data_IF_575534080451
#
_entry.id   IF_575534080451
#
_cell.length_a   1.000
_cell.length_b   1.000
_cell.length_c   1.000
_cell.angle_alpha   90.00
_cell.angle_beta   90.00
_cell.angle_gamma   90.00
#
_symmetry.space_group_name_H-M   'P 1'
#
loop_
_entity.id
_entity.type
_entity.pdbx_description
1 polymer ?
#
# COMPACT_ATOMS: atom_id res chain seq x y z
N UNK A 1 10.73 14.15 -21.62
CA UNK A 1 10.27 15.78 -22.49
C UNK A 1 10.92 15.18 -23.74
N UNK A 2 9.99 15.69 -24.82
CA UNK A 2 10.47 15.79 -26.32
C UNK A 2 9.61 16.37 -26.72
N UNK A 3 10.39 16.88 -28.07
CA UNK A 3 9.32 18.32 -28.49
C UNK A 3 10.00 19.80 -28.47
N UNK A 4 9.57 20.67 -28.46
CA UNK A 4 10.22 22.05 -28.42
C UNK A 4 10.34 22.68 -27.43
N UNK A 5 10.55 21.64 -25.88
CA UNK A 5 10.06 22.18 -24.66
C UNK A 5 10.88 21.56 -23.75
N UNK A 6 11.89 22.96 -22.96
CA UNK A 6 12.87 22.66 -22.33
C UNK A 6 12.33 22.64 -20.83
N UNK A 7 12.54 22.08 -19.97
CA UNK A 7 12.28 22.52 -18.42
C UNK A 7 13.60 23.32 -17.93
N UNK A 8 13.31 24.09 -17.28
CA UNK A 8 14.36 25.52 -16.35
C UNK A 8 13.85 25.17 -14.68
N UNK A 9 15.04 25.47 -14.37
CA UNK A 9 15.13 25.41 -12.62
C UNK A 9 14.73 26.91 -12.38
N UNK A 10 13.39 27.42 -12.23
CA UNK A 10 12.82 28.99 -11.55
C UNK A 10 13.71 28.96 -10.49
N UNK A 11 14.35 30.58 -10.44
CA UNK A 11 15.24 31.25 -9.85
C UNK A 11 15.98 29.98 -8.93
N UNK A 12 16.96 29.17 -9.53
CA UNK A 12 17.84 28.70 -9.16
C UNK A 12 17.67 27.73 -8.15
N UNK A 13 16.50 27.47 -8.14
CA UNK A 13 15.79 26.36 -6.77
C UNK A 13 15.79 25.24 -7.47
N UNK A 14 16.13 24.39 -6.46
CA UNK A 14 16.06 22.64 -6.42
C UNK A 14 14.63 22.29 -7.33
N UNK A 15 15.22 21.65 -8.14
CA UNK A 15 13.53 21.15 -8.85
C UNK A 15 13.59 19.47 -8.64
N UNK A 16 12.44 18.89 -8.40
CA UNK A 16 12.56 17.17 -8.37
C UNK A 16 11.46 17.08 -9.63
N UNK A 17 11.81 15.39 -9.68
CA UNK A 17 10.98 14.62 -10.08
C UNK A 17 10.46 13.58 -9.32
N UNK A 18 9.35 13.15 -9.22
CA UNK A 18 8.77 11.80 -8.28
C UNK A 18 7.32 11.30 -9.63
N UNK A 19 7.13 9.95 -8.88
CA UNK A 19 6.74 8.85 -9.13
C UNK A 19 6.65 7.45 -9.20
N UNK A 20 5.77 6.81 -10.00
CA UNK A 20 6.06 5.28 -9.77
C UNK A 20 7.82 5.02 -10.21
N UNK A 21 7.48 3.54 -9.58
CA UNK A 21 9.77 3.24 -9.80
C UNK A 21 9.88 3.45 -11.23
N UNK A 22 10.77 3.81 -11.52
CA UNK A 22 12.30 4.05 -12.71
C UNK A 22 13.23 4.30 -12.76
N UNK A 23 13.62 3.95 -14.21
CA UNK A 23 15.29 3.90 -14.20
C UNK A 23 15.55 5.24 -14.21
N UNK A 24 16.47 6.04 -14.55
CA UNK A 24 16.93 7.38 -14.84
C UNK A 24 17.75 6.81 -15.40
N UNK A 25 17.63 7.10 -16.96
CA UNK A 25 19.28 6.93 -17.98
C UNK A 25 20.05 8.08 -18.10
N UNK A 26 19.29 9.26 -18.39
CA UNK A 26 19.96 10.39 -18.94
C UNK A 26 19.33 11.60 -19.53
N UNK A 27 20.17 12.81 -19.36
CA UNK A 27 18.93 13.67 -19.69
C UNK A 27 20.24 14.83 -20.82
N UNK A 28 19.99 15.83 -21.35
CA UNK A 28 20.11 16.99 -21.78
C UNK A 28 20.28 17.75 -20.85
N UNK A 29 21.49 18.92 -20.59
CA UNK A 29 21.91 19.99 -19.16
C UNK A 29 22.67 21.36 -20.01
N UNK A 30 22.50 21.94 -19.63
CA UNK A 30 23.11 23.20 -19.97
C UNK A 30 23.11 24.07 -18.79
N UNK A 31 24.29 25.32 -18.73
CA UNK A 31 23.58 26.35 -17.58
C UNK A 31 22.86 27.64 -18.40
N UNK A 32 22.27 28.17 -17.93
CA UNK A 32 21.91 29.19 -18.19
C UNK A 32 21.94 30.24 -18.58
N UNK A 33 22.62 30.71 -17.75
CA UNK A 33 23.35 31.96 -17.14
C UNK A 33 25.21 32.11 -16.84
N UNK A 34 25.04 30.59 -16.20
CA UNK A 34 26.82 30.62 -15.67
C UNK A 34 27.49 29.32 -16.77
N UNK A 35 28.66 29.67 -16.73
CA UNK A 35 29.53 28.59 -17.50
C UNK A 35 30.11 28.26 -16.14
N UNK A 36 30.69 26.58 -16.05
CA UNK A 36 31.34 25.92 -14.89
C UNK A 36 30.01 25.74 -13.49
N UNK A 37 29.27 25.52 -14.38
CA UNK A 37 27.99 25.49 -13.29
C UNK A 37 27.88 24.15 -12.74
N UNK A 38 28.30 23.58 -11.77
CA UNK A 38 27.43 22.36 -11.09
C UNK A 38 26.00 22.21 -10.78
N UNK A 39 25.65 20.85 -11.70
CA UNK A 39 24.39 20.30 -11.05
C UNK A 39 24.41 18.56 -10.52
N UNK A 40 23.94 18.77 -9.48
CA UNK A 40 24.14 17.67 -8.89
C UNK A 40 22.49 16.78 -9.13
N UNK A 41 22.68 15.78 -9.00
CA UNK A 41 21.74 15.39 -9.33
C UNK A 41 21.51 13.72 -8.10
N UNK A 42 20.35 13.90 -7.15
CA UNK A 42 20.02 12.72 -6.44
C UNK A 42 19.33 11.82 -6.44
N UNK A 43 19.06 10.84 -6.33
CA UNK A 43 18.15 9.50 -6.64
C UNK A 43 17.97 8.51 -5.45
N UNK A 44 16.77 8.82 -5.39
CA UNK A 44 16.07 8.40 -3.81
C UNK A 44 15.06 6.64 -4.05
N UNK A 45 15.22 5.93 -3.34
CA UNK A 45 13.46 5.20 -3.81
C UNK A 45 12.90 5.57 -2.01
N UNK A 46 11.69 5.71 -2.19
CA UNK A 46 11.11 5.90 -0.99
C UNK A 46 11.74 6.62 -0.02
N UNK A 47 12.71 7.74 -0.57
CA UNK A 47 13.46 8.36 0.72
C UNK A 47 14.65 7.58 1.15
N UNK A 48 14.82 6.59 0.34
CA UNK A 48 16.45 5.89 1.09
C UNK A 48 16.94 5.98 -0.30
N UNK A 49 18.21 7.06 -0.06
CA UNK A 49 19.06 7.33 -0.96
C UNK A 49 19.37 6.23 -1.92
N UNK A 50 19.66 6.40 -3.31
CA UNK A 50 20.14 5.20 -3.98
C UNK A 50 21.52 5.62 -4.62
N UNK A 51 21.59 7.03 -5.15
CA UNK A 51 22.79 6.75 -5.69
C UNK A 51 22.80 8.85 -5.92
N UNK A 52 23.78 8.94 -6.29
CA UNK A 52 24.11 10.37 -6.89
C UNK A 52 25.27 10.76 -7.58
N UNK A 53 24.84 11.98 -8.37
CA UNK A 53 26.20 12.41 -9.39
C UNK A 53 26.12 13.97 -9.95
N UNK A 54 27.01 14.37 -9.60
CA UNK A 54 27.47 15.98 -10.09
C UNK A 54 28.30 15.68 -11.16
N UNK A 55 27.35 16.91 -12.55
CA UNK A 55 27.94 17.08 -13.36
C UNK A 55 27.97 18.46 -13.64
N UNK A 56 29.09 18.80 -14.80
CA UNK A 56 29.50 20.83 -14.76
C UNK A 56 28.81 20.41 -16.40
N UNK A 57 28.12 22.07 -16.16
CA UNK A 57 27.67 22.43 -17.27
C UNK A 57 28.07 23.97 -18.24
N UNK A 58 28.28 24.07 -19.24
CA UNK A 58 28.50 25.74 -19.37
C UNK A 58 27.27 25.91 -20.74
N UNK A 59 27.29 27.20 -20.76
CA UNK A 59 26.21 27.99 -20.82
C UNK A 59 25.66 27.99 -22.37
N UNK A 60 27.13 27.51 -23.28
CA UNK A 60 27.14 27.00 -24.99
C UNK A 60 26.59 26.41 -25.44
N UNK A 61 26.19 25.44 -25.03
CA UNK A 61 26.07 24.10 -25.41
C UNK A 61 25.11 23.21 -24.30
N UNK A 62 24.58 22.62 -24.79
CA UNK A 62 23.41 21.19 -24.57
C UNK A 62 24.57 20.13 -24.49
N UNK A 63 24.80 19.56 -23.05
CA UNK A 63 25.15 18.24 -23.09
C UNK A 63 24.92 17.20 -22.85
N UNK A 64 24.62 16.38 -23.04
CA UNK A 64 24.63 14.54 -22.82
C UNK A 64 25.01 13.97 -21.75
N UNK A 65 24.41 13.78 -20.67
CA UNK A 65 24.60 12.88 -19.00
C UNK A 65 23.86 11.58 -19.12
N UNK A 66 24.44 10.66 -19.00
CA UNK A 66 24.14 9.21 -18.66
C UNK A 66 24.60 8.51 -16.98
N UNK A 67 23.32 9.18 -16.49
CA UNK A 67 23.44 8.95 -15.04
C UNK A 67 23.24 6.97 -14.50
N UNK A 68 22.16 6.31 -15.32
CA UNK A 68 21.82 4.98 -14.81
C UNK A 68 21.50 4.61 -13.46
N UNK A 69 20.38 5.86 -13.36
CA UNK A 69 20.32 5.43 -11.59
C UNK A 69 19.04 4.50 -11.43
N UNK A 70 18.79 2.95 -11.21
CA UNK A 70 18.09 2.09 -11.20
C UNK A 70 16.72 2.14 -9.71
N UNK A 71 15.58 1.77 -10.63
CA UNK A 71 14.34 1.45 -9.37
C UNK A 71 14.61 2.63 -8.37
N UNK A 72 14.31 3.80 -8.62
CA UNK A 72 14.04 5.08 -8.40
C UNK A 72 12.98 5.15 -8.20
N UNK A 73 12.43 6.24 -7.00
CA UNK A 73 10.82 7.02 -6.97
C UNK A 73 11.23 8.43 -7.34
N UNK A 74 12.25 8.97 -6.85
CA UNK A 74 12.43 10.86 -6.91
C UNK A 74 13.88 10.70 -7.30
N UNK A 75 13.94 11.73 -8.21
CA UNK A 75 14.74 12.39 -8.34
C UNK A 75 15.02 14.35 -7.98
N UNK A 76 15.81 14.52 -7.51
CA UNK A 76 16.31 16.08 -6.78
C UNK A 76 17.57 16.44 -7.70
N UNK A 77 16.94 17.19 -8.73
CA UNK A 77 18.23 18.35 -9.16
C UNK A 77 18.38 19.63 -8.50
N UNK A 78 20.36 19.75 -8.08
CA UNK A 78 20.53 21.14 -7.25
C UNK A 78 21.69 21.53 -8.21
N UNK A 79 21.80 22.92 -8.49
CA UNK A 79 22.47 23.47 -9.19
C UNK A 79 23.58 24.55 -7.99
N UNK A 80 24.58 24.99 -8.39
CA UNK A 80 26.05 25.53 -7.84
C UNK A 80 27.00 26.20 -8.48
N UNK A 81 27.68 27.58 -7.95
CA UNK A 81 29.18 27.70 -8.74
C UNK A 81 28.47 28.41 -9.42
N UNK A 82 29.54 28.16 -11.04
CA UNK A 82 29.83 28.74 -11.99
C UNK A 82 30.29 30.38 -12.22
N UNK A 83 30.83 30.84 -13.51
CA UNK A 83 31.36 32.06 -13.61
C UNK A 83 30.14 32.81 -14.68
N UNK A 84 29.90 33.63 -14.54
CA UNK A 84 28.37 34.52 -15.10
C UNK A 84 28.87 34.32 -17.08
N UNK A 85 28.48 34.26 -17.58
CA UNK A 85 28.79 34.34 -19.27
C UNK A 85 28.24 34.92 -19.84
N UNK A 86 27.69 36.41 -19.28
CA UNK A 86 27.57 37.83 -19.62
C UNK A 86 25.84 38.25 -20.64
N UNK A 87 25.14 36.96 -20.51
CA UNK A 87 23.48 37.43 -21.04
C UNK A 87 22.54 38.04 -20.56
N UNK A 88 23.41 38.81 -19.36
CA UNK A 88 22.54 39.45 -18.42
C UNK A 88 21.34 39.59 -17.69
N UNK A 89 21.74 38.49 -16.97
CA UNK A 89 21.04 37.19 -16.05
C UNK A 89 22.19 36.79 -15.08
N UNK A 90 21.66 36.50 -14.10
CA UNK A 90 22.63 35.73 -13.42
C UNK A 90 21.61 34.69 -12.20
N UNK A 91 22.69 33.88 -11.55
CA UNK A 91 22.52 32.51 -10.93
C UNK A 91 22.57 31.13 -10.98
N UNK A 92 22.38 30.14 -10.25
CA UNK A 92 22.53 28.90 -10.75
C UNK A 92 21.42 27.85 -11.69
N UNK A 93 21.37 28.40 -12.56
CA UNK A 93 19.98 28.37 -13.46
C UNK A 93 20.37 27.18 -14.26
N UNK A 94 19.73 26.45 -14.40
CA UNK A 94 20.11 24.79 -15.56
C UNK A 94 19.05 24.65 -16.22
N UNK A 95 19.08 24.44 -17.75
CA UNK A 95 18.28 24.31 -18.42
C UNK A 95 17.82 22.47 -18.58
N UNK A 96 16.52 21.63 -18.90
CA UNK A 96 17.16 20.24 -18.98
C UNK A 96 16.41 20.20 -20.38
N UNK A 97 16.76 19.23 -20.96
CA UNK A 97 16.16 18.67 -22.28
C UNK A 97 15.81 17.41 -22.55
N UNK A 98 15.16 16.60 -23.52
CA UNK A 98 15.35 15.01 -23.77
C UNK A 98 15.51 14.19 -22.34
N UNK A 99 14.80 14.24 -21.41
CA UNK A 99 14.82 13.73 -19.62
C UNK A 99 14.44 12.43 -20.60
N UNK A 100 15.08 11.17 -20.57
CA UNK A 100 14.70 9.68 -20.81
C UNK A 100 14.87 9.19 -19.46
N UNK A 101 13.58 8.08 -19.60
CA UNK A 101 13.82 7.12 -18.30
C UNK A 101 12.96 6.13 -19.06
N UNK A 102 12.85 4.75 -18.34
CA UNK A 102 12.29 3.67 -18.31
C UNK A 102 11.58 3.51 -16.81
N UNK A 103 10.06 3.33 -17.41
CA UNK A 103 9.83 2.60 -16.00
C UNK A 103 10.09 1.06 -15.86
N UNK A 104 10.68 0.84 -14.57
CA UNK A 104 10.78 -0.75 -14.13
C UNK A 104 10.31 -1.40 -15.18
N UNK A 105 10.52 -2.15 -15.83
CA UNK A 105 9.78 -2.52 -16.90
C UNK A 105 9.03 -3.80 -16.32
N UNK A 106 8.09 -4.17 -15.10
CA UNK A 106 7.72 -4.73 -14.17
C UNK A 106 7.09 -4.25 -13.04
N UNK A 107 5.87 -3.94 -13.35
CA UNK A 107 4.89 -3.80 -11.70
C UNK A 107 4.46 -4.78 -11.26
N UNK A 108 5.01 -5.17 -10.13
CA UNK A 108 3.93 -6.54 -9.63
C UNK A 108 2.63 -6.37 -9.59
N UNK A 109 1.20 -7.18 -9.53
CA UNK A 109 0.22 -6.78 -9.63
C UNK A 109 -0.11 -6.82 -8.15
N UNK A 110 -1.24 -5.98 -7.70
CA UNK A 110 -1.49 -6.11 -6.50
C UNK A 110 -2.66 -6.42 -6.41
N UNK A 111 -2.89 -6.95 -4.85
CA UNK A 111 -4.44 -7.87 -4.62
C UNK A 111 -4.99 -6.26 -3.59
N UNK A 112 -5.95 -6.58 -4.23
CA UNK A 112 -7.18 -5.20 -3.14
C UNK A 112 -7.68 -6.43 -2.31
N UNK A 113 -7.46 -5.94 -0.99
CA UNK A 113 -8.92 -6.48 -0.05
C UNK A 113 -9.71 -5.61 0.98
N UNK A 114 -9.94 -4.41 0.25
CA UNK A 114 -10.81 -3.32 1.10
C UNK A 114 -12.16 -3.18 0.87
N UNK A 115 -12.40 -4.40 0.14
CA UNK A 115 -14.04 -4.53 -0.37
C UNK A 115 -14.47 -5.93 0.45
N UNK A 116 -13.79 -6.11 0.80
CA UNK A 116 -13.79 -7.75 1.49
C UNK A 116 -15.89 -7.65 2.46
N UNK A 117 -15.34 -9.37 1.79
CA UNK A 117 -16.97 -9.64 2.24
C UNK A 117 -16.85 -11.29 2.66
N UNK A 118 -17.27 -12.01 3.88
CA UNK A 118 -17.39 -13.36 4.20
C UNK A 118 -18.83 -13.42 4.18
N UNK A 119 -18.75 -14.96 3.99
CA UNK A 119 -20.21 -15.50 3.56
C UNK A 119 -19.78 -17.21 4.12
N UNK A 120 -20.30 -17.63 5.29
CA UNK A 120 -20.26 -19.00 5.52
C UNK A 120 -21.56 -19.90 5.12
N UNK A 121 -21.51 -20.97 4.74
CA UNK A 121 -21.93 -22.35 4.37
C UNK A 121 -21.72 -23.92 4.27
N UNK A 122 -22.75 -23.99 4.85
CA UNK A 122 -22.65 -25.74 5.29
C UNK A 122 -20.60 -26.12 5.48
N UNK A 123 -20.28 -25.27 6.53
CA UNK A 123 -19.08 -25.04 7.51
C UNK A 123 -17.93 -24.80 6.48
N UNK A 124 -18.25 -23.82 5.52
CA UNK A 124 -16.96 -23.17 4.46
C UNK A 124 -17.18 -22.01 4.80
N UNK A 125 -16.12 -20.80 4.56
CA UNK A 125 -16.15 -19.76 4.43
C UNK A 125 -15.61 -19.43 3.26
N UNK A 126 -16.44 -18.30 2.16
CA UNK A 126 -16.30 -17.99 1.30
C UNK A 126 -15.91 -16.26 1.34
N UNK A 127 -14.68 -16.30 0.85
CA UNK A 127 -14.16 -14.60 0.72
C UNK A 127 -13.96 -14.30 -0.18
N UNK A 128 -15.35 -12.99 -0.73
CA UNK A 128 -15.47 -12.04 -2.03
C UNK A 128 -14.97 -10.63 -1.46
N UNK A 129 -14.72 -9.69 -2.79
CA UNK A 129 -14.57 -8.65 -2.95
C UNK A 129 -13.03 -8.46 -3.40
N UNK A 130 -12.46 -8.97 -3.14
CA UNK A 130 -10.78 -9.68 -3.74
C UNK A 130 -11.03 -8.74 -4.97
N UNK A 131 -10.30 -8.01 -5.74
CA UNK A 131 -9.68 -7.53 -6.55
C UNK A 131 -7.79 -7.66 -7.02
N UNK A 132 -8.27 -7.62 -8.35
CA UNK A 132 -6.55 -7.44 -8.88
C UNK A 132 -6.12 -6.56 -9.88
N UNK A 133 -4.90 -5.50 -9.70
CA UNK A 133 -4.99 -4.42 -10.32
C UNK A 133 -3.20 -4.48 -10.75
N UNK A 134 -2.79 -4.09 -12.16
CA UNK A 134 -1.69 -4.15 -12.37
C UNK A 134 -0.86 -3.04 -13.09
N UNK A 135 -0.42 -2.20 -12.86
CA UNK A 135 -0.42 -0.55 -13.29
C UNK A 135 0.26 -1.33 -14.98
N UNK A 136 1.34 -2.22 -15.12
CA UNK A 136 1.79 -2.21 -16.44
C UNK A 136 1.27 -3.52 -17.32
N UNK A 137 -0.09 -4.11 -16.62
CA UNK A 137 -0.87 -5.23 -17.61
C UNK A 137 -1.09 -5.12 -19.31
N UNK A 138 -0.76 -6.01 -19.77
CA UNK A 138 -1.38 -5.74 -21.05
C UNK A 138 -2.53 -6.56 -20.93
N UNK A 139 -3.45 -6.27 -22.34
CA UNK A 139 -4.60 -6.22 -22.62
C UNK A 139 -4.49 -8.35 -22.58
N UNK A 140 -3.16 -8.78 -22.76
CA UNK A 140 -3.59 -10.37 -23.23
C UNK A 140 -2.23 -11.01 -22.27
N UNK A 141 -1.77 -10.32 -21.15
CA UNK A 141 -0.75 -10.79 -20.40
C UNK A 141 -1.89 -12.43 -19.57
N UNK A 142 -0.99 -13.12 -19.22
CA UNK A 142 -1.57 -14.36 -18.84
C UNK A 142 -1.15 -14.27 -17.22
N UNK A 143 -2.22 -14.42 -16.30
CA UNK A 143 -1.60 -13.95 -14.51
C UNK A 143 -2.12 -15.41 -14.61
N UNK A 144 -1.51 -16.02 -13.08
CA UNK A 144 -1.44 -17.01 -12.56
C UNK A 144 -2.40 -16.90 -11.34
N UNK A 145 -3.31 -17.62 -10.61
CA UNK A 145 -3.63 -17.75 -9.18
C UNK A 145 -3.41 -18.87 -8.27
N UNK A 146 -3.02 -18.87 -7.03
CA UNK A 146 -2.62 -20.21 -6.42
C UNK A 146 -3.68 -19.68 -5.11
N UNK A 147 -3.96 -20.96 -4.38
CA UNK A 147 -4.37 -20.61 -3.06
C UNK A 147 -4.20 -21.69 -2.21
N UNK A 148 -3.62 -21.91 -1.02
CA UNK A 148 -2.94 -23.03 -0.13
C UNK A 148 -3.21 -22.54 1.20
N UNK A 149 -3.98 -23.63 2.04
CA UNK A 149 -4.28 -23.80 3.13
C UNK A 149 -3.20 -24.34 3.82
N UNK A 150 -2.98 -23.87 4.71
CA UNK A 150 -1.82 -24.55 6.39
C UNK A 150 -2.30 -25.41 6.55
N UNK A 151 -2.91 -25.58 6.85
CA UNK A 151 -3.40 -26.97 8.23
C UNK A 151 -3.65 -28.02 6.89
N UNK A 152 -3.51 -29.12 7.83
CA UNK A 152 -3.26 -30.33 6.50
C UNK A 152 -5.05 -31.00 7.09
N UNK A 153 -5.44 -31.42 5.94
CA UNK A 153 -6.91 -31.62 5.85
C UNK A 153 -7.94 -30.84 5.48
N UNK A 154 -7.90 -29.03 5.77
CA UNK A 154 -8.15 -28.16 4.92
C UNK A 154 -8.01 -28.38 3.37
N UNK A 155 -8.84 -27.29 2.28
CA UNK A 155 -8.57 -26.88 1.30
C UNK A 155 -9.24 -25.99 0.71
N UNK A 156 -8.29 -25.37 -0.09
CA UNK A 156 -9.07 -23.84 -0.70
C UNK A 156 -9.60 -24.09 -2.50
N UNK A 157 -10.66 -23.46 -2.68
CA UNK A 157 -11.19 -23.75 -3.79
C UNK A 157 -11.53 -22.15 -4.84
N UNK A 158 -10.12 -21.82 -5.53
CA UNK A 158 -10.40 -20.92 -6.44
C UNK A 158 -11.12 -20.99 -7.73
N UNK A 159 -11.64 -19.82 -8.23
CA UNK A 159 -12.78 -20.13 -9.44
C UNK A 159 -12.23 -20.07 -10.61
N UNK A 160 -10.82 -19.40 -10.71
CA UNK A 160 -10.16 -19.84 -11.98
C UNK A 160 -8.53 -19.33 -11.49
N UNK A 161 -7.67 -19.94 -11.98
CA UNK A 161 -6.28 -20.20 -11.25
C UNK A 161 -5.24 -19.51 -12.64
N UNK A 162 -5.81 -19.54 -13.34
CA UNK A 162 -5.44 -18.55 -14.89
C UNK A 162 -6.29 -17.98 -15.85
N UNK A 163 -5.34 -16.33 -16.23
CA UNK A 163 -6.23 -16.27 -17.51
C UNK A 163 -5.64 -14.63 -17.38
N UNK A 164 -6.51 -13.85 -18.11
CA UNK A 164 -6.20 -12.40 -18.27
C UNK A 164 -6.76 -11.42 -17.20
N UNK A 165 -6.00 -10.39 -17.20
CA UNK A 165 -6.71 -9.33 -15.58
C UNK A 165 -7.80 -9.48 -15.80
N UNK A 166 -8.86 -9.16 -16.77
CA UNK A 166 -10.26 -9.20 -16.63
C UNK A 166 -10.71 -10.42 -16.27
N UNK A 167 -10.24 -11.72 -16.93
CA UNK A 167 -10.58 -12.82 -16.29
C UNK A 167 -10.57 -13.25 -14.94
N UNK A 168 -9.58 -12.85 -14.46
CA UNK A 168 -9.23 -12.93 -12.92
C UNK A 168 -10.13 -12.53 -11.60
N UNK A 169 -10.08 -10.97 -12.23
CA UNK A 169 -11.17 -10.26 -11.79
C UNK A 169 -12.92 -10.26 -12.52
N UNK A 170 -13.16 -11.38 -12.77
CA UNK A 170 -14.81 -11.39 -13.26
C UNK A 170 -14.40 -12.76 -12.20
N UNK A 171 -13.90 -13.92 -12.32
CA UNK A 171 -13.46 -14.78 -11.41
C UNK A 171 -13.39 -14.55 -10.11
N UNK A 172 -12.66 -13.61 -9.63
CA UNK A 172 -12.79 -13.51 -7.63
C UNK A 172 -14.12 -12.73 -7.71
N UNK A 173 -15.17 -11.93 -8.90
CA UNK A 173 -16.58 -11.90 -8.01
C UNK A 173 -17.74 -12.75 -7.47
N UNK A 174 -16.52 -14.14 -7.77
CA UNK A 174 -17.56 -15.67 -7.07
C UNK A 174 -16.84 -15.87 -5.70
N UNK A 175 -16.13 -15.09 -5.22
CA UNK A 175 -15.33 -15.09 -4.38
C UNK A 175 -14.06 -16.65 -3.90
N UNK A 176 -13.63 -16.86 -3.19
CA UNK A 176 -12.40 -17.80 -2.91
C UNK A 176 -13.34 -18.56 -1.56
N UNK A 177 -12.92 -20.16 -1.62
CA UNK A 177 -14.12 -20.79 -0.95
C UNK A 177 -12.50 -21.63 0.17
N UNK A 178 -12.91 -21.32 1.08
CA UNK A 178 -11.81 -22.08 2.16
C UNK A 178 -12.94 -23.12 2.83
N UNK A 179 -12.48 -24.54 3.06
CA UNK A 179 -12.58 -25.41 3.58
C UNK A 179 -11.73 -26.26 4.57
N UNK A 180 -12.71 -25.87 6.07
CA UNK A 180 -11.28 -26.19 7.16
C UNK A 180 -11.45 -27.66 7.24
N UNK A 181 -12.38 -28.49 6.45
CA UNK A 181 -11.76 -30.06 6.83
C UNK A 181 -12.82 -30.51 8.00
N UNK A 182 -12.13 -31.84 8.18
CA UNK A 182 -12.44 -32.52 9.52
C UNK A 182 -11.31 -33.59 9.86
N UNK A 183 -11.16 -33.16 11.08
CA UNK A 183 -11.64 -32.45 11.89
C UNK A 183 -11.06 -31.12 11.90
N UNK A 184 -12.13 -29.70 11.80
CA UNK A 184 -11.91 -27.97 11.65
C UNK A 184 -10.48 -27.89 12.80
N UNK A 185 -9.14 -27.44 11.85
CA UNK A 185 -8.29 -26.67 13.05
C UNK A 185 -8.74 -25.68 14.08
N UNK A 186 -7.95 -25.36 14.98
CA UNK A 186 -8.50 -24.24 15.51
C UNK A 186 -8.36 -23.12 15.17
N UNK A 187 -7.24 -22.34 14.36
CA UNK A 187 -6.80 -21.59 13.64
C UNK A 187 -6.21 -22.57 12.21
N UNK A 188 -6.54 -21.56 11.05
CA UNK A 188 -5.88 -21.50 10.07
C UNK A 188 -5.10 -20.41 9.11
N UNK A 189 -4.45 -20.73 8.17
CA UNK A 189 -4.03 -19.40 6.68
C UNK A 189 -4.25 -20.06 5.56
N UNK A 190 -4.74 -19.31 4.93
CA UNK A 190 -4.93 -19.59 3.51
C UNK A 190 -4.28 -18.59 2.68
N UNK A 191 -2.87 -18.63 2.19
CA UNK A 191 -2.13 -17.64 1.26
C UNK A 191 -2.40 -17.71 -0.05
N UNK A 192 -2.68 -16.49 -0.57
CA UNK A 192 -3.51 -16.05 -1.58
C UNK A 192 -2.21 -15.36 -2.63
N UNK A 193 -2.13 -15.83 -3.42
CA UNK A 193 -1.17 -15.21 -4.65
C UNK A 193 -1.86 -14.95 -6.05
N UNK A 194 -1.15 -14.14 -6.64
CA UNK A 194 -1.21 -13.59 -7.87
C UNK A 194 0.16 -13.56 -8.22
N UNK A 195 0.35 -14.13 -9.54
CA UNK A 195 1.82 -13.74 -10.61
C UNK A 195 1.14 -13.46 -11.55
N UNK A 196 1.79 -11.73 -12.39
CA UNK A 196 1.96 -11.70 -13.86
C UNK A 196 2.54 -12.72 -14.80
N UNK A 197 2.70 -11.88 -15.92
CA UNK A 197 3.67 -12.72 -17.02
C UNK A 197 4.93 -12.73 -17.03
N UNK A 198 5.03 -11.92 -16.13
CA UNK A 198 7.10 -10.81 -16.25
C UNK A 198 7.77 -11.47 -15.13
N UNK A 199 7.01 -11.89 -14.49
CA UNK A 199 7.98 -12.68 -13.12
C UNK A 199 7.48 -11.66 -11.46
N UNK A 200 6.32 -10.75 -11.51
CA UNK A 200 6.20 -10.11 -10.54
C UNK A 200 4.92 -11.01 -9.80
N UNK A 201 4.78 -10.70 -8.62
CA UNK A 201 3.78 -11.25 -7.64
C UNK A 201 3.41 -10.54 -6.74
N UNK A 202 2.40 -10.78 -6.35
CA UNK A 202 1.62 -10.26 -4.74
C UNK A 202 1.23 -11.69 -4.01
N UNK A 203 0.52 -11.22 -2.49
CA UNK A 203 0.39 -12.17 -2.01
C UNK A 203 0.17 -11.68 -0.53
N UNK A 204 -1.26 -12.28 -0.71
CA UNK A 204 -2.01 -12.23 0.60
C UNK A 204 -2.11 -13.24 1.59
N UNK A 205 -2.26 -13.47 2.88
CA UNK A 205 -2.47 -14.17 4.28
C UNK A 205 -4.22 -13.88 4.13
N UNK A 206 -4.59 -15.01 4.15
CA UNK A 206 -6.28 -14.55 5.29
C UNK A 206 -6.15 -15.74 6.72
N UNK A 207 -5.99 -15.05 7.77
CA UNK A 207 -6.00 -16.04 8.63
C UNK A 207 -7.15 -15.98 9.57
N UNK A 208 -7.57 -17.13 10.12
CA UNK A 208 -9.04 -17.35 10.50
C UNK A 208 -8.83 -18.12 11.58
N UNK A 209 -10.08 -17.85 12.66
CA UNK A 209 -10.19 -18.75 13.53
C UNK A 209 -11.48 -19.73 13.77
N UNK A 210 -11.66 -21.14 13.73
CA UNK A 210 -12.06 -21.90 12.96
C UNK A 210 -13.29 -22.78 13.84
N UNK A 211 -12.06 -22.90 15.22
CA UNK A 211 -13.16 -24.29 15.50
C UNK A 211 -12.51 -23.66 17.09
N UNK A 212 -11.95 -22.64 17.71
CA UNK A 212 -11.18 -21.83 18.66
C UNK A 212 -12.72 -21.68 19.49
N UNK A 213 -12.61 -22.22 20.95
CA UNK A 213 -13.94 -21.32 21.92
C UNK A 213 -13.00 -20.52 22.29
N UNK A 214 -13.75 -18.92 22.49
CA UNK A 214 -13.17 -18.21 23.51
C UNK A 214 -11.80 -17.44 22.24
N UNK A 215 -11.29 -16.49 23.79
CA UNK A 215 -10.34 -15.71 23.05
C UNK A 215 -8.92 -16.38 22.23
N UNK A 216 -9.02 -15.72 21.14
CA UNK A 216 -7.93 -16.49 20.34
C UNK A 216 -6.12 -15.25 20.32
N UNK A 217 -5.28 -15.79 20.33
CA UNK A 217 -4.21 -15.21 19.95
C UNK A 217 -4.10 -15.82 18.12
N UNK A 218 -4.04 -15.03 17.66
CA UNK A 218 -4.15 -14.64 15.86
C UNK A 218 -2.87 -13.88 15.52
N UNK A 219 -1.91 -14.64 14.93
CA UNK A 219 -0.30 -14.21 14.78
C UNK A 219 -0.33 -14.09 12.83
N UNK A 220 -0.29 -13.14 12.64
CA UNK A 220 -0.09 -12.59 10.94
C UNK A 220 1.48 -13.04 10.65
N UNK A 221 2.42 -12.36 9.85
CA UNK A 221 3.13 -13.17 9.40
C UNK A 221 4.54 -12.12 8.81
N UNK A 222 5.33 -12.15 7.87
CA UNK A 222 5.68 -11.22 7.54
C UNK A 222 5.84 -10.22 5.97
N UNK A 223 4.19 -11.06 5.59
CA UNK A 223 3.88 -10.66 4.05
C UNK A 223 2.67 -10.16 4.64
N UNK A 224 1.68 -9.45 3.79
CA UNK A 224 0.53 -8.62 3.69
C UNK A 224 -0.19 -9.78 4.57
N UNK A 225 -1.03 -9.28 5.81
CA UNK A 225 -2.10 -10.58 6.38
C UNK A 225 -3.36 -9.82 6.34
N UNK A 226 -4.62 -10.27 6.39
CA UNK A 226 -5.97 -10.12 6.65
C UNK A 226 -6.05 -11.36 8.06
N UNK A 227 -6.68 -10.57 8.88
CA UNK A 227 -6.78 -11.17 10.17
C UNK A 227 -7.93 -11.08 10.88
N UNK A 228 -9.26 -12.29 10.70
CA UNK A 228 -10.28 -12.04 11.47
C UNK A 228 -10.89 -12.12 12.60
N UNK A 229 -10.68 -11.25 13.38
CA UNK A 229 -11.49 -11.44 14.83
C UNK A 229 -12.44 -11.98 14.82
N UNK A 230 -12.89 -12.69 15.96
CA UNK A 230 -14.05 -13.65 16.27
C UNK A 230 -14.58 -12.76 17.57
N UNK A 231 -15.99 -13.50 17.82
CA UNK A 231 -16.85 -12.65 18.68
C UNK A 231 -16.35 -12.84 20.26
N UNK A 232 -14.75 -12.85 20.41
CA UNK A 232 -14.34 -12.96 21.49
C UNK A 232 -13.25 -11.93 21.66
N UNK A 233 -13.55 -11.64 22.56
CA UNK A 233 -11.95 -10.65 23.24
C UNK A 233 -10.79 -11.35 22.75
N UNK A 234 -9.85 -11.38 21.46
CA UNK A 234 -8.99 -11.58 21.09
C UNK A 234 -7.64 -10.94 20.91
N UNK A 235 -6.26 -11.56 20.95
CA UNK A 235 -5.14 -10.78 20.54
C UNK A 235 -4.65 -10.52 19.26
N UNK A 236 -4.40 -9.71 18.62
CA UNK A 236 -4.12 -9.84 17.05
C UNK A 236 -2.82 -9.20 16.97
N UNK A 237 -1.74 -10.12 16.21
CA UNK A 237 -0.44 -9.50 15.37
C UNK A 237 -0.47 -9.53 14.18
N UNK A 238 -0.06 -8.52 13.47
CA UNK A 238 -0.15 -8.67 11.81
C UNK A 238 1.38 -8.89 11.50
N UNK A 239 2.16 -8.44 12.65
CA UNK A 239 3.87 -8.88 12.00
C UNK A 239 4.18 -7.81 10.72
N UNK A 240 4.80 -7.85 9.67
CA UNK A 240 5.41 -7.08 8.57
C UNK A 240 4.59 -7.06 7.79
N UNK A 241 4.51 -5.38 6.80
CA UNK A 241 4.12 -5.69 5.31
C UNK A 241 2.99 -5.04 5.95
N UNK A 242 1.94 -4.80 4.90
CA UNK A 242 0.90 -3.70 5.27
C UNK A 242 -0.55 -5.08 5.57
N UNK A 243 -0.93 -5.05 7.10
CA UNK A 243 -1.80 -5.91 7.29
C UNK A 243 -3.42 -5.13 7.96
N UNK A 244 -4.29 -6.16 7.58
CA UNK A 244 -5.75 -5.69 7.76
C UNK A 244 -5.87 -6.49 8.69
N UNK A 245 -7.00 -5.94 10.09
CA UNK A 245 -7.44 -6.26 10.81
C UNK A 245 -9.49 -6.26 10.69
N UNK A 246 -9.45 -7.53 10.33
CA UNK A 246 -10.85 -7.00 10.42
C UNK A 246 -12.48 -7.52 11.48
N UNK A 247 -12.67 -6.32 11.72
CA UNK A 247 -13.72 -7.06 12.82
C UNK A 247 -14.97 -6.76 12.64
N UNK A 248 -15.97 -7.49 13.70
CA UNK A 248 -17.57 -7.50 12.84
C UNK A 248 -17.95 -6.63 14.72
N UNK A 249 -19.50 -6.54 14.43
CA UNK A 249 -20.11 -6.39 15.66
C UNK A 249 -20.04 -7.66 16.75
N UNK A 250 -19.92 -6.88 17.94
CA UNK A 250 -20.03 -7.85 19.00
C UNK A 250 -18.52 -9.26 19.17
N UNK A 251 -17.46 -8.32 18.66
CA UNK A 251 -16.04 -8.68 18.92
C UNK A 251 -15.51 -8.69 20.02
N UNK A 252 -16.24 -7.92 21.19
CA UNK A 252 -16.03 -7.72 22.53
C UNK A 252 -14.57 -7.20 22.77
N UNK A 253 -13.72 -6.98 23.30
CA UNK A 253 -12.84 -6.23 23.45
C UNK A 253 -11.26 -6.91 22.89
N UNK A 254 -11.08 -6.62 22.10
CA UNK A 254 -9.86 -6.94 21.43
C UNK A 254 -8.27 -5.73 21.55
N UNK A 255 -7.65 -6.80 21.66
CA UNK A 255 -6.75 -5.95 21.21
C UNK A 255 -5.52 -6.25 19.89
N UNK A 256 -4.90 -5.25 19.35
CA UNK A 256 -4.04 -4.96 18.17
C UNK A 256 -2.35 -5.10 18.78
N UNK A 257 -1.52 -5.94 18.66
CA UNK A 257 0.02 -5.44 19.29
C UNK A 257 1.00 -4.81 18.71
N UNK A 258 0.90 -4.68 17.78
CA UNK A 258 1.95 -3.86 16.18
C UNK A 258 1.56 -2.95 15.29
N UNK A 259 0.13 -2.44 15.46
CA UNK A 259 -0.89 -1.85 14.57
C UNK A 259 0.26 -0.70 13.92
N UNK A 260 1.01 -0.47 12.81
CA UNK A 260 1.62 0.62 12.45
C UNK A 260 0.90 1.68 11.48
N UNK A 261 0.68 2.67 11.85
CA UNK A 261 -0.20 3.61 11.60
C UNK A 261 0.30 4.15 10.30
N UNK A 262 -0.80 4.53 9.14
CA UNK A 262 -0.05 4.77 7.79
C UNK A 262 0.02 3.08 7.15
N UNK A 263 0.22 2.29 7.58
CA UNK A 263 0.81 1.14 6.50
C UNK A 263 -0.64 0.20 6.84
N UNK A 264 -0.87 -0.26 8.22
CA UNK A 264 -1.72 -1.18 8.83
C UNK A 264 -3.27 -0.33 7.84
N UNK A 265 -4.34 -1.79 8.05
CA UNK A 265 -5.77 -0.80 8.16
C UNK A 265 -6.71 -1.55 9.14
N UNK A 266 -7.70 -1.11 9.76
CA UNK A 266 -8.74 -1.46 10.44
C UNK A 266 -10.01 -1.79 9.71
N UNK A 267 -10.33 -2.86 9.43
CA UNK A 267 -11.68 -2.79 8.58
C UNK A 267 -12.81 -3.02 9.91
N UNK A 268 -13.74 -1.84 10.12
CA UNK A 268 -14.28 -1.91 10.82
C UNK A 268 -15.89 -2.22 10.61
N UNK A 269 -16.38 -3.04 9.19
CA UNK A 269 -17.29 -3.47 8.54
C UNK A 269 -18.51 -2.81 8.40
N UNK A 270 -19.53 -3.57 9.51
CA UNK A 270 -20.78 -2.77 9.61
C UNK A 270 -20.71 -1.52 10.61
N UNK A 271 -19.77 -1.11 11.26
CA UNK A 271 -19.31 -0.24 11.97
C UNK A 271 -18.88 1.34 11.02
N UNK A 272 -20.23 2.13 10.84
CA UNK A 272 -19.94 3.24 10.21
C UNK A 272 -19.48 4.63 11.24
N UNK A 273 -18.13 4.55 12.04
CA UNK A 273 -18.35 6.00 13.13
C UNK A 273 -17.78 7.72 12.35
N UNK A 274 -17.76 7.72 11.49
CA UNK A 274 -17.39 8.65 10.99
C UNK A 274 -17.70 8.88 8.98
N UNK A 275 -18.75 9.53 8.67
CA UNK A 275 -18.68 9.48 6.92
C UNK A 275 -17.05 9.09 6.23
N UNK A 276 -17.61 8.31 5.04
CA UNK A 276 -16.57 8.05 4.20
C UNK A 276 -15.74 9.56 3.41
N UNK A 277 -14.58 9.75 3.64
CA UNK A 277 -14.23 10.72 2.57
C UNK A 277 -13.76 11.79 3.28
N UNK A 278 -15.19 12.47 4.38
CA UNK A 278 -14.99 13.29 5.19
C UNK A 278 -14.22 13.52 6.28
N UNK A 279 -13.27 14.41 5.91
CA UNK A 279 -11.97 14.85 6.98
C UNK A 279 -12.84 15.74 8.49
N UNK A 280 -14.05 16.27 7.71
CA UNK A 280 -14.47 16.72 8.86
C UNK A 280 -15.35 15.76 10.51
N UNK A 281 -15.70 14.78 9.82
CA UNK A 281 -16.72 13.57 10.42
C UNK A 281 -15.73 12.90 11.09
N UNK A 282 -14.21 12.49 10.41
CA UNK A 282 -13.16 11.81 10.94
C UNK A 282 -12.16 12.41 11.62
N UNK A 283 -12.07 13.79 12.16
CA UNK A 283 -11.70 14.26 12.84
C UNK A 283 -12.55 14.98 13.76
N UNK A 284 -14.02 14.97 14.13
CA UNK A 284 -14.95 14.98 14.68
C UNK A 284 -14.93 13.68 15.47
N UNK A 285 -15.35 12.29 14.80
CA UNK A 285 -14.62 11.17 15.75
C UNK A 285 -13.16 10.70 16.75
N UNK A 286 -12.50 11.10 15.62
CA UNK A 286 -10.92 11.00 16.33
C UNK A 286 -10.56 11.93 17.47
N UNK A 287 -11.69 12.80 17.64
CA UNK A 287 -10.81 13.93 18.80
C UNK A 287 -11.82 13.42 19.97
N UNK A 288 -13.25 12.79 19.77
CA UNK A 288 -13.78 12.27 20.78
C UNK A 288 -13.15 11.57 22.00
N UNK A 289 -13.17 11.68 22.57
CA UNK A 289 -12.76 11.05 23.94
C UNK A 289 -13.32 9.81 24.24
N UNK A 290 -14.57 9.69 24.13
CA UNK A 290 -16.09 8.58 24.43
C UNK A 290 -15.50 7.83 23.27
N UNK A 291 -15.68 8.34 21.86
CA UNK A 291 -15.33 7.51 20.96
C UNK A 291 -13.70 6.76 20.45
N UNK A 292 -12.73 7.59 20.84
CA UNK A 292 -11.63 7.64 20.60
C UNK A 292 -10.38 7.72 21.58
N UNK A 293 -10.58 7.13 22.78
CA UNK A 293 -9.61 7.27 24.11
C UNK A 293 -8.18 7.28 23.78
N UNK A 294 -7.14 7.91 24.43
CA UNK A 294 -5.70 7.97 24.33
C UNK A 294 -5.59 7.18 26.03
N UNK A 295 -5.12 6.13 26.12
CA UNK A 295 -4.49 5.80 27.13
C UNK A 295 -3.02 5.69 27.47
N UNK A 296 -2.26 4.78 28.38
CA UNK A 296 -0.98 4.85 28.83
C UNK A 296 -0.85 3.67 28.23
N UNK A 297 -0.98 2.80 27.85
CA UNK A 297 -1.00 1.45 27.03
C UNK A 297 -1.05 1.53 25.26
N UNK A 298 -1.69 2.56 24.84
CA UNK A 298 -2.40 2.72 23.59
C UNK A 298 -3.36 3.41 23.06
N UNK A 299 -3.90 3.37 21.86
CA UNK A 299 -5.46 4.23 21.76
C UNK A 299 -6.21 3.03 21.51
N UNK A 300 -7.30 3.38 22.48
CA UNK A 300 -8.83 2.21 22.78
C UNK A 300 -9.64 2.99 21.68
N UNK A 301 -10.56 1.99 20.94
CA UNK A 301 -11.24 2.49 20.05
C UNK A 301 -12.79 1.71 20.65
N UNK A 302 -13.49 2.98 20.69
CA UNK A 302 -14.97 2.21 20.75
C UNK A 302 -15.82 1.72 19.82
N UNK A 303 -15.81 0.80 19.71
CA UNK A 303 -17.01 0.26 18.45
C UNK A 303 -18.43 0.47 18.93
N UNK A 304 -18.96 0.39 19.89
CA UNK A 304 -20.16 0.49 20.48
C UNK A 304 -20.00 0.69 21.88
N UNK A 305 -20.91 1.80 21.86
CA UNK A 305 -21.07 2.36 23.60
C UNK A 305 -22.17 1.75 24.52
N UNK A 306 -22.53 1.01 23.44
CA UNK A 306 -23.73 0.23 24.23
C UNK A 306 -23.58 -0.74 25.31
N UNK A 307 -22.93 -1.62 24.16
CA UNK A 307 -22.47 -3.24 24.24
C UNK A 307 -20.78 -2.94 24.90
N UNK A 308 -20.28 -2.24 24.98
CA UNK A 308 -18.72 -1.51 25.22
C UNK A 308 -17.65 -2.16 24.66
N UNK A 309 -18.33 -2.71 22.92
CA UNK A 309 -17.69 -3.47 22.12
C UNK A 309 -16.06 -2.27 21.83
N UNK A 310 -14.39 -2.74 21.84
CA UNK A 310 -13.37 -2.07 21.79
C UNK A 310 -12.34 -2.36 21.32
N UNK A 311 -11.67 -1.56 20.76
CA UNK A 311 -10.04 -2.55 20.30
C UNK A 311 -9.10 -1.33 20.31
N UNK A 312 -7.95 -1.90 21.20
CA UNK A 312 -7.05 -1.21 22.05
C UNK A 312 -5.83 -1.51 20.38
N UNK A 313 -5.71 -0.11 20.80
CA UNK A 313 -4.66 -0.52 19.58
C UNK A 313 -2.88 -0.20 20.42
N UNK A 314 -2.34 -1.19 20.92
CA UNK A 314 -1.21 -1.11 21.91
C UNK A 314 0.10 -0.26 21.66
N UNK A 315 0.32 0.38 22.07
CA UNK A 315 1.36 1.26 22.08
C UNK A 315 1.11 2.36 20.99
N UNK A 316 0.15 2.45 20.77
CA UNK A 316 -0.16 3.54 19.37
C UNK A 316 -0.89 4.84 20.01
N UNK A 317 -0.55 6.02 19.39
CA UNK A 317 -0.66 7.25 19.82
C UNK A 317 -1.97 7.43 18.92
N UNK A 318 -3.17 8.30 19.84
CA UNK A 318 -4.05 8.65 18.67
C UNK A 318 -4.03 9.44 17.97
N UNK A 319 -2.88 10.56 17.96
CA UNK A 319 -2.88 11.47 16.90
C UNK A 319 -1.78 11.06 15.26
N UNK A 320 -1.31 10.12 15.69
CA UNK A 320 -0.75 9.24 14.79
C UNK A 320 -1.58 8.73 13.66
N UNK A 321 -2.83 8.43 13.94
CA UNK A 321 -3.90 7.20 13.54
C UNK A 321 -4.71 8.74 12.15
N UNK A 322 -4.93 8.22 10.46
CA UNK A 322 -5.30 8.51 9.87
C UNK A 322 -6.45 8.13 9.38
N UNK A 323 -7.47 8.46 8.53
CA UNK A 323 -8.53 8.18 7.89
C UNK A 323 -8.19 7.19 7.26
N UNK A 324 -7.21 6.77 6.01
CA UNK A 324 -6.92 6.02 5.44
C UNK A 324 -6.44 4.38 6.43
N UNK A 325 -6.33 4.63 7.37
CA UNK A 325 -5.54 3.43 8.87
C UNK A 325 -7.10 2.47 8.63
N UNK A 326 -8.41 3.11 8.66
CA UNK A 326 -9.88 2.42 8.42
C UNK A 326 -10.53 2.17 7.10
N UNK A 327 -11.00 0.95 7.11
CA UNK A 327 -11.45 0.52 6.03
C UNK A 327 -13.40 1.06 6.65
N UNK A 328 -14.08 1.54 5.36
CA UNK A 328 -15.88 1.23 6.22
C UNK A 328 -16.84 0.81 5.22
N UNK A 329 -17.60 0.25 4.99
CA UNK A 329 -18.25 -0.34 3.96
C UNK A 329 -19.47 0.53 4.25
N UNK A 330 -20.01 1.37 3.35
CA UNK A 330 -21.07 2.03 3.51
C UNK A 330 -22.60 1.56 2.83
N UNK A 331 -23.01 0.59 3.23
CA UNK A 331 -24.27 0.00 2.90
C UNK A 331 -24.50 -1.63 3.50
N UNK A 332 -23.59 -1.91 4.66
CA UNK A 332 -24.32 -2.90 5.49
C UNK A 332 -24.23 -4.41 4.55
N UNK A 333 -22.91 -5.42 4.79
CA UNK A 333 -22.79 -6.63 4.99
C UNK A 333 -23.66 -7.19 5.66
N UNK A 334 -24.30 -7.90 5.04
CA UNK A 334 -25.30 -9.03 6.21
C UNK A 334 -24.56 -10.30 6.17
N UNK A 335 -24.24 -10.45 7.63
CA UNK A 335 -23.06 -11.72 7.59
C UNK A 335 -24.93 -12.90 8.05
N UNK A 336 -25.32 -13.77 7.56
CA UNK A 336 -25.68 -14.55 7.72
C UNK A 336 -25.97 -15.11 9.35
N UNK A 337 -26.45 -14.65 10.21
CA UNK A 337 -26.43 -15.54 11.39
C UNK A 337 -25.80 -17.46 11.51
#
# INVERSE_FOLDING_TARGET
MSGPNVAFNGFGMTASVSGATFDFIGAYLTGAWNDDLSVTVVAYNRNVLVDQQTVVVDSDALTWFEFDFVGITDLVFSSSGGTNAGYGYFGPHFALDDFTFSMSANQAPVISTDNLQLSESNGMTTVRGLSVSDPDATSNENFTVTAVSEAGGSSVTIPSNSGTLNDINNALDTGVTYDPGSPEPETDMVTFSVADGHGGSDTVNFIFNQAGTGPVALQGTVLKDVIFATGYSDTLTGGASADQFVFAANSGHDTITDFTPGQDRIDLFNYLPFDPGSTASFNAWITNDNAVEQLASGTLIHLDLDTGDSILLSNVSRASLQMNDFILHPGGVVVGD
#
